data_IF_277797632138
#
_entry.id   IF_277797632138
#
_cell.length_a   1.000
_cell.length_b   1.000
_cell.length_c   1.000
_cell.angle_alpha   90.00
_cell.angle_beta   90.00
_cell.angle_gamma   90.00
#
_symmetry.space_group_name_H-M   'P 1'
#
loop_
_entity.id
_entity.type
_entity.pdbx_description
1 polymer ?
#
# COMPACT_ATOMS: atom_id res chain seq x y z
N UNK A 1 2.91 4.84 -17.47
CA UNK A 1 1.61 5.22 -17.16
C UNK A 1 1.97 6.31 -16.05
N UNK A 2 1.45 7.68 -17.03
CA UNK A 2 1.37 8.89 -16.54
C UNK A 2 -0.26 9.20 -16.80
N UNK A 3 -0.59 9.54 -15.50
CA UNK A 3 -1.86 9.73 -15.29
C UNK A 3 -3.36 8.72 -14.72
N UNK A 4 -3.23 8.87 -13.64
CA UNK A 4 -4.33 9.05 -12.78
C UNK A 4 -4.83 8.87 -11.41
N UNK A 5 -5.67 10.69 -11.34
CA UNK A 5 -6.17 11.08 -11.34
C UNK A 5 -5.95 11.97 -9.67
N UNK A 6 -6.05 13.32 -10.28
CA UNK A 6 -7.08 14.52 -8.90
C UNK A 6 -5.85 14.39 -8.04
N UNK A 7 -4.68 14.93 -7.97
CA UNK A 7 -4.10 15.42 -6.54
C UNK A 7 -3.71 15.08 -5.74
N UNK A 8 -4.30 13.56 -5.24
CA UNK A 8 -3.73 12.95 -4.27
C UNK A 8 -2.04 12.54 -4.19
N UNK A 9 -1.45 12.97 -3.93
CA UNK A 9 -0.20 12.06 -4.09
C UNK A 9 -0.37 10.87 -3.43
N UNK A 10 0.55 9.66 -3.74
CA UNK A 10 -0.16 8.31 -3.04
C UNK A 10 0.73 8.42 -1.54
N UNK A 11 1.29 9.33 -0.99
CA UNK A 11 2.42 9.62 0.27
C UNK A 11 0.51 10.49 0.98
N UNK A 12 0.29 11.11 0.35
CA UNK A 12 -0.78 11.61 1.16
C UNK A 12 -1.90 10.73 1.70
N UNK A 13 -2.02 9.60 0.88
CA UNK A 13 -3.25 8.52 1.33
C UNK A 13 -2.28 7.95 2.68
N UNK A 14 -0.93 7.54 2.62
CA UNK A 14 -0.26 7.23 3.81
C UNK A 14 -0.80 7.78 4.89
N UNK A 15 -0.06 9.14 4.68
CA UNK A 15 -0.28 9.76 5.94
C UNK A 15 -1.92 10.12 6.23
N UNK A 16 -2.51 10.13 5.74
CA UNK A 16 -4.33 10.12 5.95
C UNK A 16 -4.56 8.74 7.13
N UNK A 17 -4.24 7.85 6.41
CA UNK A 17 -4.27 6.28 7.04
C UNK A 17 -3.34 6.01 8.73
N UNK A 18 -2.35 6.97 7.96
CA UNK A 18 -1.69 6.79 9.49
C UNK A 18 -2.01 7.80 10.47
N UNK A 19 -2.84 8.93 10.54
CA UNK A 19 -3.32 9.83 11.05
C UNK A 19 -5.13 8.86 11.65
N UNK A 20 -5.62 8.63 10.79
CA UNK A 20 -7.37 7.91 10.82
C UNK A 20 -6.95 6.79 12.00
N UNK A 21 -5.32 5.71 11.88
CA UNK A 21 -5.06 5.12 12.82
C UNK A 21 -5.04 5.34 13.88
N UNK A 22 -4.02 6.60 14.26
CA UNK A 22 -3.56 7.13 15.23
C UNK A 22 -5.15 7.56 16.43
N UNK A 23 -6.08 8.55 15.40
CA UNK A 23 -6.97 9.02 16.22
C UNK A 23 -7.96 7.54 16.71
N UNK A 24 -8.05 6.26 16.21
CA UNK A 24 -8.80 5.21 16.37
C UNK A 24 -8.08 4.48 17.76
N UNK A 25 -6.72 4.52 17.63
CA UNK A 25 -5.97 3.74 18.30
C UNK A 25 -5.84 4.95 20.04
N UNK A 26 -5.85 5.69 20.29
CA UNK A 26 -6.23 6.96 20.71
C UNK A 26 -7.28 6.54 22.00
N UNK A 27 -8.63 6.62 21.05
CA UNK A 27 -9.70 6.91 21.72
C UNK A 27 -10.01 5.12 21.69
N UNK A 28 -9.51 4.03 21.16
CA UNK A 28 -9.78 2.80 21.75
C UNK A 28 -8.80 2.66 23.26
N UNK A 29 -7.79 2.96 23.35
CA UNK A 29 -6.57 3.52 24.73
C UNK A 29 -7.72 4.44 25.52
N UNK A 30 -8.15 5.35 25.33
CA UNK A 30 -8.86 6.17 25.89
C UNK A 30 -10.38 5.28 26.61
N UNK A 31 -10.94 4.72 25.89
CA UNK A 31 -12.20 3.76 26.25
C UNK A 31 -11.51 2.92 27.31
N UNK A 32 -10.97 2.07 26.84
CA UNK A 32 -9.89 1.06 27.88
C UNK A 32 -9.90 1.55 29.16
N UNK A 33 -8.85 2.95 29.03
CA UNK A 33 -8.82 3.11 30.96
C UNK A 33 -10.03 3.67 31.13
N UNK A 34 -10.98 4.05 30.55
CA UNK A 34 -12.15 4.53 31.15
C UNK A 34 -13.18 3.62 31.49
N UNK A 35 -13.12 2.07 31.20
CA UNK A 35 -13.52 1.10 31.17
C UNK A 35 -13.01 0.64 32.62
N UNK A 36 -11.10 0.50 32.89
CA UNK A 36 -11.02 0.15 33.88
C UNK A 36 -11.52 1.06 35.05
N UNK A 37 -10.86 2.08 34.76
CA UNK A 37 -11.44 3.17 35.99
C UNK A 37 -13.19 3.19 36.50
N UNK A 38 -14.05 2.54 36.15
CA UNK A 38 -15.48 2.78 35.93
C UNK A 38 -15.83 1.54 37.02
N UNK A 39 -14.58 0.09 36.46
CA UNK A 39 -14.53 -1.07 37.16
C UNK A 39 -14.28 -1.25 38.18
N UNK A 40 -12.87 -0.19 38.44
CA UNK A 40 -12.78 0.06 40.04
C UNK A 40 -13.77 0.67 40.77
N UNK A 41 -14.25 2.01 40.32
CA UNK A 41 -15.72 2.50 41.32
C UNK A 41 -16.22 1.68 41.41
N UNK A 42 -16.99 0.61 40.75
CA UNK A 42 -18.11 0.18 40.77
C UNK A 42 -17.71 -1.21 41.63
N UNK A 43 -16.03 -1.75 41.56
CA UNK A 43 -16.23 -2.69 42.50
C UNK A 43 -15.73 -2.22 44.29
N UNK A 44 -15.47 -0.66 44.20
CA UNK A 44 -15.71 0.14 45.37
C UNK A 44 -16.74 0.21 46.15
N UNK A 45 -17.80 0.91 45.05
CA UNK A 45 -18.76 0.80 45.62
C UNK A 45 -20.11 -0.15 46.09
N UNK A 46 -19.99 -1.24 45.27
CA UNK A 46 -20.98 -2.44 45.86
C UNK A 46 -20.29 -2.88 46.93
N UNK A 47 -19.40 -3.35 47.45
CA UNK A 47 -19.02 -3.81 48.25
C UNK A 47 -19.42 -4.06 49.60
N UNK A 48 -20.88 -3.06 49.97
CA UNK A 48 -21.48 -3.20 51.16
C UNK A 48 -22.99 -2.93 51.28
N UNK A 49 -23.51 -2.76 50.08
CA UNK A 49 -25.02 -2.65 50.28
C UNK A 49 -26.09 -2.70 49.56
N UNK A 50 -25.97 -4.02 48.65
CA UNK A 50 -27.16 -4.22 47.03
C UNK A 50 -26.82 -5.48 46.52
N UNK A 51 -26.85 -6.50 47.12
CA UNK A 51 -26.89 -7.88 46.30
C UNK A 51 -27.23 -8.23 45.03
N UNK A 52 -28.61 -7.61 44.78
CA UNK A 52 -29.13 -7.56 43.50
C UNK A 52 -28.66 -6.79 42.57
N UNK A 53 -27.70 -5.95 42.50
CA UNK A 53 -26.63 -5.17 41.84
C UNK A 53 -25.03 -5.88 41.60
N UNK A 54 -24.94 -6.76 42.41
CA UNK A 54 -23.95 -7.60 42.43
C UNK A 54 -24.31 -9.02 40.99
N UNK A 55 -25.07 -9.28 41.17
CA UNK A 55 -25.53 -10.52 39.83
C UNK A 55 -25.40 -9.79 38.97
N UNK A 56 -26.10 -8.69 38.30
CA UNK A 56 -25.92 -8.18 36.92
C UNK A 56 -24.66 -7.80 36.68
N UNK A 57 -23.64 -7.03 37.77
CA UNK A 57 -22.38 -7.00 37.24
C UNK A 57 -21.31 -8.25 37.27
N UNK A 58 -21.91 -9.06 38.29
CA UNK A 58 -21.52 -10.00 37.93
C UNK A 58 -21.16 -11.06 36.64
N UNK A 59 -22.65 -10.98 35.83
CA UNK A 59 -22.76 -11.45 34.61
C UNK A 59 -22.41 -10.46 33.12
N UNK A 60 -22.06 -9.43 33.62
CA UNK A 60 -20.92 -8.07 33.11
C UNK A 60 -19.97 -9.14 33.03
N UNK A 61 -19.26 -9.04 34.47
CA UNK A 61 -17.50 -9.89 34.69
C UNK A 61 -17.55 -11.13 33.89
N UNK A 62 -18.50 -11.87 34.20
CA UNK A 62 -18.60 -13.04 33.85
C UNK A 62 -18.52 -12.91 31.73
N UNK A 63 -18.63 -12.48 31.17
CA UNK A 63 -18.32 -12.49 29.85
C UNK A 63 -17.36 -11.46 29.59
N UNK A 64 -16.95 -10.51 30.30
CA UNK A 64 -15.67 -9.84 30.47
C UNK A 64 -14.54 -10.07 31.32
N UNK A 65 -13.65 -11.16 31.36
CA UNK A 65 -12.90 -11.53 32.42
C UNK A 65 -11.64 -10.43 32.28
N UNK A 66 -11.24 -9.77 33.63
CA UNK A 66 -10.23 -8.96 33.71
C UNK A 66 -9.09 -9.31 33.03
N UNK A 67 -8.70 -10.20 32.53
CA UNK A 67 -7.05 -10.57 31.65
C UNK A 67 -7.91 -9.97 30.46
N UNK A 68 -8.87 -9.83 29.86
CA UNK A 68 -9.21 -9.52 28.30
C UNK A 68 -8.77 -8.27 28.45
N UNK A 69 -9.59 -7.38 29.77
CA UNK A 69 -9.34 -5.85 29.71
C UNK A 69 -7.90 -5.59 29.61
N UNK A 70 -7.17 -6.03 30.45
CA UNK A 70 -5.84 -5.84 30.29
C UNK A 70 -4.97 -6.04 28.93
N UNK A 71 -5.41 -7.41 28.63
CA UNK A 71 -4.82 -7.58 27.04
C UNK A 71 -5.10 -6.88 26.63
N UNK A 72 -6.45 -6.62 25.97
CA UNK A 72 -7.40 -5.12 25.35
C UNK A 72 -6.08 -4.16 25.41
N UNK A 73 -5.75 -3.92 26.58
CA UNK A 73 -5.38 -2.09 26.75
C UNK A 73 -3.69 -2.53 26.54
N UNK A 74 -3.32 -3.21 26.54
CA UNK A 74 -2.08 -3.87 26.15
C UNK A 74 -1.77 -3.61 24.41
N UNK A 75 -2.62 -4.45 23.75
CA UNK A 75 -3.09 -4.57 22.66
C UNK A 75 -3.29 -2.93 21.73
N UNK A 76 -4.00 -2.13 22.17
CA UNK A 76 -4.51 -1.38 22.04
C UNK A 76 -3.16 -0.32 22.26
N UNK A 77 -2.32 -0.26 23.20
CA UNK A 77 -1.05 0.66 23.35
C UNK A 77 -0.10 0.07 22.26
N UNK A 78 0.26 -1.46 22.03
CA UNK A 78 0.87 -1.98 20.94
C UNK A 78 0.82 -1.28 19.18
N UNK A 79 -0.39 -1.77 19.28
CA UNK A 79 -1.33 -0.77 17.88
C UNK A 79 -0.93 0.64 18.03
N UNK A 80 -1.25 1.56 19.03
CA UNK A 80 -0.90 3.01 19.20
C UNK A 80 0.64 3.03 18.54
N UNK A 81 1.44 2.58 19.31
CA UNK A 81 3.27 2.47 18.99
C UNK A 81 3.19 2.07 17.45
N UNK A 82 2.30 1.18 16.89
CA UNK A 82 2.78 0.54 15.71
C UNK A 82 2.34 1.76 14.75
N UNK A 83 1.49 2.79 14.91
CA UNK A 83 0.82 4.28 14.15
C UNK A 83 1.74 4.68 14.31
N UNK A 84 2.71 5.17 15.59
CA UNK A 84 4.01 5.94 15.60
C UNK A 84 5.34 5.33 14.63
N UNK A 85 5.30 4.10 14.88
CA UNK A 85 6.57 3.43 13.91
C UNK A 85 6.18 3.62 12.22
N UNK A 86 4.52 3.52 12.27
CA UNK A 86 4.29 3.62 10.59
C UNK A 86 5.10 5.64 10.30
N UNK A 87 4.82 6.37 10.72
CA UNK A 87 4.71 7.63 10.88
C UNK A 87 6.17 8.19 10.79
N UNK A 88 7.14 7.36 11.76
CA UNK A 88 8.63 7.08 11.37
C UNK A 88 9.01 6.25 10.44
N UNK A 89 8.28 5.61 9.59
CA UNK A 89 8.88 4.88 8.60
C UNK A 89 8.86 5.65 7.36
N UNK A 90 7.38 6.84 6.79
CA UNK A 90 7.43 7.77 6.03
C UNK A 90 8.20 8.64 6.17
N UNK A 91 9.09 8.89 7.33
CA UNK A 91 10.01 9.96 7.62
C UNK A 91 11.29 9.21 6.66
N UNK A 92 11.56 8.40 7.29
CA UNK A 92 12.96 7.72 7.08
C UNK A 92 13.14 7.04 5.87
N UNK A 93 11.88 6.77 4.94
CA UNK A 93 11.61 5.85 4.25
C UNK A 93 12.15 4.50 4.00
N UNK A 94 12.31 4.09 5.12
CA UNK A 94 12.36 2.67 5.57
C UNK A 94 11.09 1.52 5.63
N UNK A 95 10.76 0.82 4.77
CA UNK A 95 10.02 -0.23 4.82
C UNK A 95 10.13 -1.15 6.03
N UNK A 96 10.75 -1.40 6.48
CA UNK A 96 10.97 -1.96 7.79
C UNK A 96 10.31 -1.45 8.95
N UNK A 97 9.94 -0.50 9.11
CA UNK A 97 9.34 0.27 9.80
C UNK A 97 7.93 0.38 9.39
N UNK A 98 7.48 -0.14 8.35
CA UNK A 98 5.96 -0.21 8.06
C UNK A 98 5.57 -1.84 8.29
N UNK A 99 6.00 -3.00 8.27
CA UNK A 99 5.98 -4.44 8.63
C UNK A 99 5.20 -4.62 9.99
N UNK A 100 5.62 -4.10 11.05
CA UNK A 100 4.29 -4.00 12.04
C UNK A 100 3.54 -3.65 12.38
N UNK A 101 3.08 -3.04 11.73
CA UNK A 101 2.00 -1.69 11.38
C UNK A 101 0.96 -2.30 10.09
N UNK A 102 1.59 -2.87 9.78
CA UNK A 102 0.16 -3.59 8.32
C UNK A 102 0.38 -4.97 9.16
N UNK A 103 0.97 -5.57 9.66
CA UNK A 103 0.44 -6.96 10.19
C UNK A 103 -0.34 -6.86 11.56
N UNK A 104 -0.69 -5.60 12.19
CA UNK A 104 -1.16 -5.73 13.15
C UNK A 104 -2.80 -4.74 13.14
N UNK A 105 -2.69 -3.85 11.67
CA UNK A 105 -3.68 -3.46 11.68
C UNK A 105 -4.94 -4.29 10.16
N UNK A 106 -3.74 -5.88 9.73
CA UNK A 106 -4.88 -6.83 9.43
C UNK A 106 -5.38 -8.03 9.85
N UNK A 107 -4.28 -8.04 11.83
CA UNK A 107 -5.00 -8.66 12.66
C UNK A 107 -6.09 -7.57 13.17
N UNK A 108 -6.26 -6.80 13.15
CA UNK A 108 -7.25 -5.90 14.05
C UNK A 108 -8.49 -5.70 13.09
N UNK A 109 -8.15 -5.76 11.77
CA UNK A 109 -9.47 -5.80 10.32
C UNK A 109 -9.91 -7.10 10.91
N UNK A 110 -9.43 -8.49 10.90
CA UNK A 110 -9.87 -9.71 11.04
C UNK A 110 -10.32 -9.94 12.63
N UNK A 111 -10.39 -9.40 13.29
CA UNK A 111 -10.90 -9.49 14.52
C UNK A 111 -12.23 -8.22 14.81
N UNK A 112 -12.14 -7.31 14.19
CA UNK A 112 -13.33 -6.39 13.78
C UNK A 112 -14.25 -7.12 13.15
N UNK A 113 -13.80 -7.86 11.92
CA UNK A 113 -15.02 -8.83 11.02
C UNK A 113 -15.68 -9.53 12.09
N UNK A 114 -14.58 -10.45 13.27
CA UNK A 114 -15.15 -11.43 13.80
C UNK A 114 -16.36 -10.86 14.66
N UNK A 115 -16.14 -10.05 15.75
CA UNK A 115 -17.03 -8.93 16.34
C UNK A 115 -18.26 -8.56 15.49
N UNK A 116 -18.01 -8.05 14.45
CA UNK A 116 -19.58 -7.62 13.51
C UNK A 116 -20.10 -8.78 13.30
N UNK A 117 -19.53 -10.08 12.97
CA UNK A 117 -20.12 -11.44 12.84
C UNK A 117 -20.95 -11.80 14.00
N UNK A 118 -20.50 -11.61 15.40
CA UNK A 118 -20.84 -11.82 16.85
C UNK A 118 -22.03 -11.09 17.00
N UNK A 119 -21.94 -9.37 16.71
CA UNK A 119 -22.33 -8.52 17.06
C UNK A 119 -23.81 -8.43 16.02
N UNK A 120 -23.67 -9.45 14.79
CA UNK A 120 -24.91 -9.44 14.09
C UNK A 120 -25.46 -10.78 14.71
N UNK A 121 -24.87 -11.83 14.63
CA UNK A 121 -25.92 -13.18 15.29
C UNK A 121 -26.65 -12.86 16.36
N UNK A 122 -25.68 -12.48 17.20
CA UNK A 122 -26.38 -11.97 18.72
C UNK A 122 -27.18 -10.83 18.56
N UNK A 123 -26.76 -9.73 17.86
CA UNK A 123 -27.80 -8.09 18.07
C UNK A 123 -28.97 -8.87 17.30
N UNK A 124 -28.93 -9.46 15.99
CA UNK A 124 -30.01 -9.31 15.38
C UNK A 124 -31.86 -10.08 16.49
N UNK A 125 -31.08 -10.97 17.09
CA UNK A 125 -32.04 -11.45 17.99
C UNK A 125 -32.36 -11.16 19.09
N UNK A 126 -31.66 -10.55 19.60
CA UNK A 126 -31.75 -9.65 20.74
C UNK A 126 -32.56 -8.14 20.59
N UNK A 127 -31.90 -7.47 19.93
CA UNK A 127 -32.31 -5.95 19.60
C UNK A 127 -32.67 -5.38 18.53
N UNK A 128 -33.33 -6.31 17.37
CA UNK A 128 -33.47 -6.16 16.09
C UNK A 128 -34.49 -4.77 16.16
N UNK A 129 -35.18 -4.48 16.99
CA UNK A 129 -36.35 -3.30 16.78
C UNK A 129 -36.00 -2.04 17.22
N UNK A 130 -34.26 -1.89 17.46
CA UNK A 130 -33.50 -0.78 18.35
C UNK A 130 -33.23 -0.03 16.71
N UNK A 131 -33.16 1.11 16.65
CA UNK A 131 -32.74 1.43 15.75
C UNK A 131 -31.19 1.77 15.31
N UNK A 132 -30.84 2.18 16.76
CA UNK A 132 -29.74 2.81 17.17
C UNK A 132 -29.05 1.59 16.98
N UNK A 133 -28.99 0.68 16.91
CA UNK A 133 -28.38 -1.27 17.30
C UNK A 133 -27.78 -1.22 15.31
N UNK A 134 -28.49 -0.70 14.46
CA UNK A 134 -28.15 -0.88 12.79
C UNK A 134 -27.74 0.33 12.86
N UNK A 135 -27.11 1.79 13.46
CA UNK A 135 -26.44 2.60 13.28
C UNK A 135 -25.02 2.54 13.80
N UNK A 136 -24.65 1.43 15.13
CA UNK A 136 -23.64 1.07 15.07
C UNK A 136 -23.09 -0.03 14.08
N UNK A 137 -24.07 -0.75 13.40
CA UNK A 137 -23.36 -2.14 13.00
C UNK A 137 -22.78 -1.42 11.54
N UNK A 138 -23.42 -0.30 11.09
CA UNK A 138 -23.65 0.48 10.23
C UNK A 138 -21.96 1.34 10.01
N UNK A 139 -22.20 2.00 11.27
CA UNK A 139 -20.32 3.04 11.93
C UNK A 139 -19.04 1.39 11.83
N UNK A 140 -19.40 0.50 12.70
CA UNK A 140 -18.68 -0.61 12.43
C UNK A 140 -18.05 -0.99 11.41
N UNK A 141 -19.40 -1.23 10.16
CA UNK A 141 -18.77 -1.62 8.87
C UNK A 141 -18.09 -0.48 7.51
N UNK A 142 -18.35 0.70 8.31
CA UNK A 142 -17.30 1.65 7.52
C UNK A 142 -16.50 2.11 8.07
N UNK A 143 -16.13 1.57 9.53
CA UNK A 143 -14.46 1.48 10.38
C UNK A 143 -13.87 0.38 9.24
N UNK A 144 -14.35 -0.70 9.10
CA UNK A 144 -13.66 -1.89 8.60
C UNK A 144 -13.30 -1.43 6.85
N UNK A 145 -14.31 -0.81 6.53
CA UNK A 145 -14.05 -0.14 4.50
C UNK A 145 -13.13 0.43 4.81
N UNK A 146 -12.44 1.43 5.66
CA UNK A 146 -11.66 2.72 5.86
C UNK A 146 -10.63 1.72 6.25
N UNK A 147 -10.42 0.69 7.05
CA UNK A 147 -9.27 0.09 7.55
C UNK A 147 -8.76 -1.04 6.31
N UNK A 148 -9.77 -1.60 5.40
CA UNK A 148 -9.02 -1.99 4.17
C UNK A 148 -8.67 -0.89 3.33
N UNK A 149 -9.46 0.07 3.13
CA UNK A 149 -8.91 1.63 2.71
C UNK A 149 -7.09 1.40 2.70
N UNK A 150 -6.85 2.09 3.94
CA UNK A 150 -5.74 2.07 4.63
C UNK A 150 -4.81 0.70 4.09
N UNK A 151 -5.04 -0.10 4.27
CA UNK A 151 -4.29 -1.33 4.47
C UNK A 151 -4.19 -1.42 2.67
N UNK A 152 -4.69 -0.95 1.62
CA UNK A 152 -4.40 -1.36 -0.01
C UNK A 152 -3.52 0.19 -0.09
N UNK A 153 -3.81 1.38 0.54
CA UNK A 153 -3.17 2.51 0.19
C UNK A 153 -1.79 2.01 0.83
N UNK A 154 -1.42 1.90 2.04
CA UNK A 154 0.01 1.37 2.56
C UNK A 154 0.31 0.34 1.93
N UNK A 155 0.12 -0.65 1.22
CA UNK A 155 0.03 -1.78 0.17
C UNK A 155 0.64 -1.00 -0.87
N UNK A 156 0.65 -0.73 -1.53
CA UNK A 156 1.02 -0.12 -2.70
C UNK A 156 2.05 1.21 -2.38
N UNK A 157 1.91 2.04 -1.01
CA UNK A 157 3.33 2.78 -0.87
C UNK A 157 4.36 1.29 -0.82
N UNK A 158 3.99 0.38 0.16
CA UNK A 158 5.06 -0.32 0.43
C UNK A 158 6.10 -0.80 -1.05
N UNK A 159 5.20 -1.22 -2.35
CA UNK A 159 5.83 -1.91 -3.48
C UNK A 159 6.35 -0.83 -3.76
N UNK A 160 5.49 0.14 -4.62
CA UNK A 160 6.27 1.28 -4.70
C UNK A 160 8.03 1.56 -4.33
N UNK A 161 7.82 1.76 -2.87
CA UNK A 161 9.14 1.69 -2.29
C UNK A 161 10.45 -0.02 -2.29
N UNK A 162 9.66 -0.37 -2.56
CA UNK A 162 10.58 -1.76 -3.52
C UNK A 162 10.94 -1.75 -4.68
N UNK A 163 9.93 -1.15 -5.38
CA UNK A 163 10.43 -1.21 -6.82
C UNK A 163 11.63 -0.19 -7.21
N UNK A 164 11.78 1.19 -6.38
CA UNK A 164 12.16 2.46 -6.17
C UNK A 164 13.64 1.79 -5.84
N UNK A 165 13.86 0.85 -4.72
CA UNK A 165 15.18 0.47 -4.31
C UNK A 165 15.77 -0.53 -5.65
N UNK A 166 15.20 -1.67 -6.08
CA UNK A 166 15.43 -2.50 -7.21
C UNK A 166 15.94 -1.66 -8.37
N UNK A 167 14.98 -0.62 -8.50
CA UNK A 167 15.79 0.54 -9.52
C UNK A 167 16.91 1.54 -9.34
N UNK A 168 17.18 1.78 -8.33
CA UNK A 168 18.65 1.86 -8.01
C UNK A 168 19.60 1.31 -8.07
N UNK A 169 19.60 -0.10 -7.02
CA UNK A 169 20.41 -0.70 -7.41
C UNK A 169 20.52 -1.65 -9.01
N UNK A 170 19.83 -1.25 -9.58
CA UNK A 170 20.23 -1.69 -11.38
C UNK A 170 21.07 -0.42 -12.18
N UNK A 171 20.38 0.70 -11.85
CA UNK A 171 21.19 2.19 -12.01
C UNK A 171 23.26 1.97 -11.42
N UNK A 172 23.10 1.48 -10.34
CA UNK A 172 24.32 1.21 -9.31
C UNK A 172 25.39 0.34 -10.61
N UNK A 173 24.59 -1.07 -10.43
CA UNK A 173 25.14 -1.94 -11.20
C UNK A 173 25.76 -1.87 -12.85
N UNK A 174 24.30 -0.77 -13.31
CA UNK A 174 25.12 -0.42 -14.79
C UNK A 174 26.04 0.58 -15.10
N UNK A 175 26.01 1.70 -14.02
CA UNK A 175 27.07 2.54 -13.92
C UNK A 175 28.89 1.98 -13.84
N UNK A 176 28.74 0.90 -12.56
CA UNK A 176 30.04 0.08 -12.98
C UNK A 176 30.44 -0.50 -13.81
N UNK A 177 29.30 -1.18 -14.89
CA UNK A 177 29.88 -1.86 -16.12
C UNK A 177 29.78 -1.19 -16.95
N UNK A 178 29.45 0.97 -17.24
CA UNK A 178 29.75 1.10 -18.29
C UNK A 178 31.49 1.79 -17.87
N UNK A 179 31.87 1.97 -16.29
CA UNK A 179 33.23 2.53 -16.12
C UNK A 179 33.94 1.63 -16.33
N UNK A 180 33.95 0.01 -16.05
CA UNK A 180 34.75 -0.81 -15.85
C UNK A 180 35.62 -1.19 -17.74
N UNK A 181 34.55 -0.54 -19.05
CA UNK A 181 34.80 -0.90 -19.96
C UNK A 181 35.77 0.38 -20.86
N UNK A 182 35.32 1.35 -19.77
CA UNK A 182 36.45 2.55 -19.81
C UNK A 182 37.93 2.05 -19.72
N UNK A 183 38.57 1.60 -19.21
CA UNK A 183 39.63 1.82 -18.75
C UNK A 183 40.64 0.10 -19.23
N UNK A 184 39.52 -0.12 -20.02
CA UNK A 184 40.52 -1.59 -21.01
C UNK A 184 40.96 -0.62 -22.79
N UNK A 185 41.21 0.55 -22.41
CA UNK A 185 41.41 1.69 -23.59
C UNK A 185 42.55 1.72 -23.48
N UNK A 186 43.42 0.34 -23.24
CA UNK A 186 45.17 0.74 -23.48
C UNK A 186 45.89 -0.52 -23.99
N UNK A 187 44.44 -1.22 -24.71
CA UNK A 187 45.38 -2.22 -25.77
C UNK A 187 44.67 -1.99 -27.20
N UNK A 188 45.57 -2.08 -28.28
CA UNK A 188 44.97 -1.38 -29.34
C UNK A 188 44.28 -2.96 -29.93
N UNK A 189 42.80 -2.79 -30.29
CA UNK A 189 41.99 -3.17 -30.81
C UNK A 189 42.82 -4.37 -32.09
N UNK A 190 42.74 -5.52 -31.36
CA UNK A 190 43.13 -6.42 -32.41
C UNK A 190 42.12 -6.45 -33.58
N UNK A 191 42.85 -6.59 -34.99
CA UNK A 191 41.95 -6.34 -36.17
C UNK A 191 41.24 -8.43 -36.11
N UNK A 192 40.32 -8.34 -35.91
CA UNK A 192 39.26 -8.91 -36.47
C UNK A 192 39.38 -9.63 -37.47
N UNK A 193 39.84 -10.36 -38.06
CA UNK A 193 39.75 -11.39 -39.22
C UNK A 193 38.34 -11.27 -39.73
N UNK A 194 38.09 -10.71 -40.67
CA UNK A 194 36.88 -11.32 -41.27
C UNK A 194 36.91 -12.64 -41.81
N UNK A 195 35.89 -13.12 -40.90
CA UNK A 195 35.89 -15.06 -41.24
C UNK A 195 35.45 -15.54 -39.84
N UNK A 196 33.91 -15.87 -39.99
CA UNK A 196 32.81 -16.56 -39.42
C UNK A 196 32.39 -15.53 -37.69
N UNK A 197 31.43 -15.22 -38.13
CA UNK A 197 30.17 -14.56 -36.71
C UNK A 197 30.15 -15.94 -36.42
N UNK A 198 30.23 -16.29 -35.02
CA UNK A 198 29.75 -17.28 -34.10
C UNK A 198 28.04 -17.17 -34.09
N UNK A 199 27.22 -18.01 -34.57
CA UNK A 199 25.83 -18.00 -34.24
C UNK A 199 25.67 -17.91 -32.66
N UNK A 200 24.88 -17.38 -32.31
CA UNK A 200 24.31 -17.18 -31.05
C UNK A 200 22.96 -18.44 -31.20
N UNK A 201 23.20 -18.85 -29.75
CA UNK A 201 21.46 -20.04 -30.14
C UNK A 201 20.56 -18.77 -30.25
N UNK A 202 19.72 -18.99 -30.99
CA UNK A 202 18.44 -18.04 -30.72
C UNK A 202 17.28 -18.28 -30.05
N UNK A 203 17.74 -19.18 -28.90
CA UNK A 203 16.53 -19.70 -28.51
C UNK A 203 16.11 -19.31 -27.22
N UNK A 204 15.90 -18.04 -26.80
CA UNK A 204 15.13 -17.37 -25.49
C UNK A 204 15.13 -15.87 -25.53
N UNK A 205 14.85 -15.40 -27.19
CA UNK A 205 13.87 -14.60 -27.96
C UNK A 205 12.62 -14.62 -28.17
N UNK A 206 12.27 -16.27 -28.25
CA UNK A 206 10.54 -16.63 -28.48
C UNK A 206 10.38 -16.57 -27.24
N UNK A 207 10.79 -16.78 -25.95
CA UNK A 207 9.65 -16.96 -24.90
C UNK A 207 9.32 -15.13 -24.22
N UNK A 208 9.98 -14.06 -25.05
CA UNK A 208 9.30 -12.66 -24.32
C UNK A 208 8.52 -12.16 -25.36
N UNK A 209 8.72 -12.80 -26.61
CA UNK A 209 7.35 -12.48 -27.47
C UNK A 209 6.19 -13.58 -27.11
N UNK A 210 5.88 -14.84 -26.83
CA UNK A 210 4.99 -15.50 -26.58
C UNK A 210 4.45 -14.91 -25.04
N UNK A 211 5.04 -14.59 -24.58
CA UNK A 211 4.31 -14.09 -22.95
C UNK A 211 3.41 -12.38 -23.16
N UNK A 212 3.67 -11.73 -24.31
CA UNK A 212 3.31 -10.37 -24.80
C UNK A 212 1.83 -10.85 -25.75
N UNK A 213 1.98 -11.62 -26.09
CA UNK A 213 0.81 -12.28 -27.14
C UNK A 213 -0.22 -12.57 -26.51
N UNK A 214 -0.79 -13.05 -25.23
CA UNK A 214 -1.65 -13.76 -24.48
C UNK A 214 -2.18 -12.48 -23.92
N UNK A 215 -2.56 -11.50 -23.95
CA UNK A 215 -3.10 -10.15 -23.81
C UNK A 215 -3.78 -9.23 -24.74
N UNK A 216 -4.12 -9.47 -26.02
CA UNK A 216 -5.10 -9.09 -27.07
C UNK A 216 -5.66 -7.81 -26.47
N UNK A 217 -5.10 -7.02 -26.26
CA UNK A 217 -6.26 -5.44 -26.16
C UNK A 217 -6.92 -5.12 -28.10
N UNK A 218 -8.39 -5.58 -27.02
CA UNK A 218 -8.86 -5.48 -28.42
C UNK A 218 -9.22 -4.38 -29.12
N UNK A 219 -8.20 -3.52 -30.29
CA UNK A 219 -8.84 -2.22 -30.98
C UNK A 219 -9.53 -2.36 -31.73
N UNK A 220 -10.52 -1.09 -31.52
CA UNK A 220 -11.79 -0.92 -32.04
C UNK A 220 -11.78 -0.47 -33.11
N UNK A 221 -10.57 -0.78 -34.03
CA UNK A 221 -10.61 -0.44 -35.40
C UNK A 221 -10.63 -1.46 -36.93
N UNK A 222 -12.25 -1.63 -36.88
CA UNK A 222 -12.33 -2.37 -37.69
C UNK A 222 -11.60 -2.19 -39.03
N UNK A 223 -11.21 -3.73 -39.45
CA UNK A 223 -10.77 -3.65 -40.90
C UNK A 223 -11.74 -4.41 -41.68
N UNK A 224 -12.99 -3.97 -42.72
CA UNK A 224 -13.93 -4.65 -43.20
C UNK A 224 -13.15 -5.78 -44.06
N UNK A 225 -13.07 -6.80 -44.02
CA UNK A 225 -12.31 -7.72 -45.57
C UNK A 225 -13.40 -7.59 -46.58
N UNK A 226 -13.62 -7.45 -47.67
CA UNK A 226 -14.24 -7.68 -48.88
C UNK A 226 -13.94 -9.58 -49.15
N UNK A 227 -14.78 -9.60 -49.69
CA UNK A 227 -14.99 -11.56 -50.10
C UNK A 227 -14.38 -12.22 -51.21
N UNK A 228 -13.23 -10.69 -51.80
CA UNK A 228 -12.51 -11.39 -53.49
C UNK A 228 -10.94 -10.98 -52.54
N UNK A 229 -10.23 -11.35 -51.78
CA UNK A 229 -9.26 -11.83 -51.36
C UNK A 229 -7.94 -10.78 -51.92
N UNK A 230 -8.49 -9.57 -52.10
CA UNK A 230 -7.67 -8.89 -53.03
C UNK A 230 -7.20 -7.58 -52.31
N UNK A 231 -6.07 -6.95 -51.88
CA UNK A 231 -5.37 -6.24 -50.99
C UNK A 231 -6.02 -4.71 -52.26
N UNK A 232 -6.75 -3.99 -51.43
CA UNK A 232 -6.77 -2.89 -52.01
C UNK A 232 -5.77 -1.71 -51.27
N UNK A 233 -4.77 -1.00 -52.10
CA UNK A 233 -3.78 -0.34 -51.54
C UNK A 233 -4.43 0.90 -51.23
N UNK A 234 -3.93 1.09 -49.74
CA UNK A 234 -5.11 2.71 -49.43
C UNK A 234 -4.13 3.65 -50.26
N UNK A 235 -5.64 4.84 -50.45
CA UNK A 235 -5.13 5.81 -51.49
C UNK A 235 -3.82 6.97 -50.93
N UNK A 236 -2.86 7.06 -51.64
CA UNK A 236 -1.63 7.71 -50.95
C UNK A 236 -2.19 8.90 -50.86
N UNK A 237 -2.70 9.55 -49.09
CA UNK A 237 -2.70 10.48 -48.61
C UNK A 237 -1.25 10.68 -48.18
N UNK A 238 -1.24 12.63 -48.74
CA UNK A 238 0.35 12.62 -48.57
C UNK A 238 0.39 12.87 -46.90
N UNK A 239 1.67 12.27 -46.43
CA UNK A 239 1.82 12.53 -45.27
C UNK A 239 3.15 13.99 -45.38
N UNK A 240 2.28 15.34 -44.99
CA UNK A 240 2.89 16.23 -44.88
C UNK A 240 4.20 15.98 -43.39
N UNK A 241 5.23 15.60 -43.64
CA UNK A 241 6.53 15.26 -42.43
C UNK A 241 6.31 16.64 -42.13
N UNK A 242 5.87 16.91 -41.03
CA UNK A 242 6.17 17.96 -40.24
C UNK A 242 7.33 17.42 -39.19
N UNK A 243 8.50 17.85 -39.53
CA UNK A 243 9.84 17.47 -38.87
C UNK A 243 9.64 18.15 -38.04
N UNK A 244 9.53 17.29 -36.59
CA UNK A 244 9.75 18.19 -35.20
C UNK A 244 11.29 17.74 -35.24
N UNK A 245 12.01 19.12 -35.25
CA UNK A 245 13.62 18.92 -35.05
C UNK A 245 13.22 19.33 -33.93
N UNK A 246 13.83 17.94 -32.77
CA UNK A 246 13.86 18.20 -31.14
C UNK A 246 15.76 18.53 -31.73
N UNK A 247 15.78 19.47 -31.33
CA UNK A 247 17.19 20.43 -30.70
C UNK A 247 16.74 20.33 -29.15
N UNK A 248 17.92 19.73 -28.79
CA UNK A 248 18.51 19.37 -27.60
C UNK A 248 19.06 21.12 -27.20
N UNK A 249 18.11 21.52 -26.56
CA UNK A 249 18.38 22.69 -25.81
C UNK A 249 19.38 22.37 -24.68
N UNK A 250 20.54 22.39 -24.76
CA UNK A 250 21.59 22.15 -23.82
C UNK A 250 21.73 23.91 -23.15
N UNK A 251 20.58 23.86 -22.09
CA UNK A 251 21.06 24.77 -20.80
C UNK A 251 22.22 23.95 -20.20
N UNK A 252 23.27 24.81 -20.13
CA UNK A 252 24.15 24.68 -19.56
C UNK A 252 23.93 25.38 -18.07
N UNK A 253 23.00 24.71 -17.42
CA UNK A 253 22.94 25.51 -16.12
C UNK A 253 23.79 24.80 -15.26
N UNK A 254 25.28 25.68 -14.66
CA UNK A 254 26.40 24.70 -13.89
C UNK A 254 24.86 24.21 -12.62
N UNK A 255 25.77 23.82 -12.27
CA UNK A 255 25.49 22.76 -10.76
C UNK A 255 25.91 23.41 -9.68
N UNK A 256 25.69 24.95 -8.83
CA UNK A 256 26.10 25.42 -8.29
C UNK A 256 26.22 24.56 -6.71
N UNK A 257 26.97 23.77 -6.25
CA UNK A 257 26.71 23.28 -4.77
C UNK A 257 26.65 24.33 -3.67
N UNK A 258 25.44 24.73 -3.28
CA UNK A 258 25.78 25.52 -2.59
C UNK A 258 26.20 24.52 -0.29
N UNK A 259 27.23 24.16 -0.18
CA UNK A 259 27.39 23.70 0.94
C UNK A 259 27.77 24.30 2.15
N UNK A 260 26.67 25.24 2.54
CA UNK A 260 26.55 26.01 3.93
C UNK A 260 25.00 25.97 4.67
N UNK A 261 25.01 24.89 5.17
CA UNK A 261 24.13 25.05 6.35
C UNK A 261 24.57 24.16 7.60
N UNK A 262 25.13 24.30 8.06
CA UNK A 262 25.85 24.02 9.52
C UNK A 262 24.73 24.23 10.50
N UNK A 263 24.48 23.70 11.36
CA UNK A 263 23.83 23.57 12.37
C UNK A 263 24.46 22.80 13.11
#
# INVERSE_FOLDING_TARGET
>A
MKTCCCCCSLRTGSVFSGVWGLLFASLALAAYIFFVITLEIAQGSLGTGQPDTASVLNTIYAFQNRYTVYVGLAVSFLWFISCIVLFAGICVKNRWCLVPWLVFTILATLYLIAVLVLVLVYGVVLLYTFWLFWVIVGVLFLIIVFDIYALICVGFYFRELTMEREMEENRAMRMVQYNGNHDQGGKPAYAYAAGGYPQYPQQRQNDYISQKQGHAVFSPYGTEFDDHGSYKKPPTGGYVNQGYQYRPSYHGGGYEYDYNKRY
#
